data_IF_381114065341
#
_entry.id   IF_381114065341
#
_cell.length_a   1.000
_cell.length_b   1.000
_cell.length_c   1.000
_cell.angle_alpha   90.00
_cell.angle_beta   90.00
_cell.angle_gamma   90.00
#
_symmetry.space_group_name_H-M   'P 1'
#
loop_
_entity.id
_entity.type
_entity.pdbx_description
1 polymer ?
#
# COMPACT_ATOMS: atom_id res chain seq x y z
N UNK A 1 -30.70 -45.95 -34.35
CA UNK A 1 -30.52 -45.64 -33.26
C UNK A 1 -29.16 -45.33 -33.05
N UNK A 2 -28.25 -44.56 -32.22
CA UNK A 2 -27.38 -43.88 -31.29
C UNK A 2 -26.65 -42.58 -31.46
N UNK A 3 -27.88 -41.63 -30.67
CA UNK A 3 -27.59 -40.60 -30.59
C UNK A 3 -26.36 -40.76 -29.55
N UNK A 4 -25.55 -39.35 -29.64
CA UNK A 4 -24.04 -38.92 -29.04
C UNK A 4 -24.61 -38.86 -27.64
N UNK A 5 -23.48 -38.94 -26.97
CA UNK A 5 -23.49 -38.45 -25.88
C UNK A 5 -21.63 -38.41 -24.65
N UNK A 6 -21.37 -37.46 -25.72
CA UNK A 6 -19.83 -37.21 -25.19
C UNK A 6 -20.44 -35.81 -23.89
N UNK A 7 -19.74 -36.61 -22.75
CA UNK A 7 -19.53 -36.19 -21.50
C UNK A 7 -18.55 -35.36 -21.58
N UNK A 8 -18.49 -33.88 -21.97
CA UNK A 8 -17.45 -32.83 -21.23
C UNK A 8 -17.54 -32.20 -19.76
N UNK A 9 -17.02 -33.15 -19.32
CA UNK A 9 -16.46 -33.00 -18.20
C UNK A 9 -15.63 -31.48 -18.30
N UNK A 10 -16.54 -30.44 -17.80
CA UNK A 10 -16.27 -29.11 -17.73
C UNK A 10 -15.83 -29.07 -16.05
N UNK A 11 -14.71 -29.16 -15.66
CA UNK A 11 -13.30 -28.99 -14.96
C UNK A 11 -13.20 -27.50 -14.73
N UNK A 12 -14.34 -26.89 -14.08
CA UNK A 12 -14.19 -25.68 -13.51
C UNK A 12 -12.82 -25.81 -12.31
N UNK A 13 -11.78 -25.47 -13.15
CA UNK A 13 -10.79 -25.15 -12.62
C UNK A 13 -11.03 -23.48 -11.61
N UNK A 14 -11.08 -24.22 -10.16
CA UNK A 14 -11.71 -23.15 -9.41
C UNK A 14 -10.00 -22.71 -9.42
N UNK A 15 -9.62 -21.16 -9.88
CA UNK A 15 -8.81 -20.14 -9.88
C UNK A 15 -8.57 -19.85 -8.29
N UNK A 16 -7.85 -20.46 -7.44
CA UNK A 16 -7.50 -20.13 -6.57
C UNK A 16 -7.38 -18.42 -6.14
N UNK A 17 -7.62 -17.82 -5.40
CA UNK A 17 -7.44 -16.07 -5.19
C UNK A 17 -6.00 -16.23 -5.06
N UNK A 18 -5.38 -14.73 -5.14
CA UNK A 18 -3.72 -14.88 -4.58
C UNK A 18 -3.66 -14.95 -3.07
N UNK A 19 -4.69 -14.79 -2.36
CA UNK A 19 -4.54 -14.71 -0.94
C UNK A 19 -4.64 -16.01 -0.45
N UNK A 20 -5.55 -16.51 -1.17
CA UNK A 20 -5.89 -18.50 -0.56
C UNK A 20 -3.80 -18.96 -1.16
N UNK A 21 -3.62 -18.56 -2.45
CA UNK A 21 -1.95 -18.89 -2.54
C UNK A 21 -0.84 -18.59 -1.46
N UNK A 22 -0.96 -17.27 -1.16
CA UNK A 22 -0.66 -16.76 -0.07
C UNK A 22 -0.99 -17.93 1.69
N UNK A 23 -2.24 -17.67 1.80
CA UNK A 23 -2.20 -18.97 3.01
C UNK A 23 -1.55 -20.04 2.77
N UNK A 24 -1.45 -20.59 1.43
CA UNK A 24 -1.09 -22.44 0.88
C UNK A 24 0.05 -22.28 1.05
N UNK A 25 1.08 -21.13 1.14
CA UNK A 25 2.90 -21.08 1.45
C UNK A 25 2.76 -20.67 2.23
N UNK A 26 1.96 -20.50 3.67
CA UNK A 26 2.63 -20.16 4.50
C UNK A 26 3.12 -18.39 4.84
N UNK A 27 2.02 -17.71 3.83
CA UNK A 27 2.13 -16.16 3.70
C UNK A 27 1.07 -15.79 4.78
N UNK A 28 1.67 -15.05 6.02
CA UNK A 28 0.36 -14.36 6.65
C UNK A 28 0.30 -12.59 6.00
N UNK A 29 -0.68 -12.38 6.10
CA UNK A 29 -1.11 -10.90 5.32
C UNK A 29 -2.41 -9.79 6.10
N UNK A 30 -2.09 -8.73 6.05
CA UNK A 30 -2.68 -8.00 6.68
C UNK A 30 -3.61 -6.75 5.16
N UNK A 31 -4.65 -6.69 5.36
CA UNK A 31 -4.81 -5.16 4.16
C UNK A 31 -4.29 -3.95 4.37
N UNK A 32 -3.59 -3.28 4.06
CA UNK A 32 -2.63 -2.21 4.36
C UNK A 32 -3.74 -0.97 4.09
N UNK A 33 -4.22 -0.84 2.68
CA UNK A 33 -5.09 0.54 2.30
C UNK A 33 -5.40 0.10 0.82
N UNK A 34 -5.87 0.90 -0.02
CA UNK A 34 -6.14 1.15 -1.47
C UNK A 34 -4.78 1.88 -1.84
N UNK A 35 -4.26 1.01 -2.87
CA UNK A 35 -2.84 1.56 -3.67
C UNK A 35 -3.33 1.58 -5.58
N UNK A 36 -1.86 2.31 -5.80
CA UNK A 36 -1.60 2.57 -6.73
C UNK A 36 -0.62 2.49 -7.54
N UNK A 37 -0.30 2.19 -8.36
CA UNK A 37 1.44 2.19 -8.91
C UNK A 37 1.36 2.61 -10.16
N UNK A 38 2.03 4.15 -9.79
CA UNK A 38 2.70 5.03 -11.15
C UNK A 38 3.98 4.84 -11.53
N UNK A 39 4.36 4.25 -12.48
CA UNK A 39 6.08 3.71 -12.34
C UNK A 39 6.76 5.28 -13.13
N UNK A 40 5.78 5.86 -13.74
CA UNK A 40 6.14 7.10 -14.58
C UNK A 40 6.21 8.24 -14.03
N UNK A 41 6.41 8.16 -12.93
CA UNK A 41 6.94 9.36 -12.05
C UNK A 41 7.58 10.37 -12.75
N UNK A 42 8.91 10.33 -13.29
CA UNK A 42 9.87 10.78 -14.66
C UNK A 42 9.04 11.68 -15.57
N UNK A 43 8.17 11.48 -16.19
CA UNK A 43 6.98 11.66 -16.64
C UNK A 43 6.23 12.78 -16.81
N UNK A 44 6.25 12.95 -15.36
CA UNK A 44 4.95 14.10 -14.53
C UNK A 44 5.39 15.46 -15.04
N UNK A 45 4.47 15.90 -15.70
CA UNK A 45 4.76 17.49 -16.22
C UNK A 45 4.28 18.38 -15.12
N UNK A 46 5.36 19.67 -14.86
CA UNK A 46 4.48 20.63 -13.91
C UNK A 46 3.48 21.42 -14.88
N UNK A 47 2.19 21.57 -13.92
CA UNK A 47 0.58 22.12 -14.88
C UNK A 47 0.40 23.24 -12.99
N UNK A 48 -0.24 24.58 -14.00
CA UNK A 48 -1.41 25.43 -13.26
C UNK A 48 -2.12 25.35 -13.38
N UNK A 49 -3.43 24.50 -12.89
CA UNK A 49 -4.48 24.36 -13.15
C UNK A 49 -5.35 26.08 -12.05
N UNK A 50 -5.77 26.69 -13.27
CA UNK A 50 -6.57 27.76 -12.65
C UNK A 50 -7.51 27.57 -12.71
N UNK A 51 -8.36 28.13 -11.38
CA UNK A 51 -9.73 28.01 -10.94
C UNK A 51 -10.33 29.26 -11.19
N UNK A 52 -9.62 30.49 -11.53
CA UNK A 52 -10.14 31.83 -12.27
C UNK A 52 -11.40 31.52 -13.51
N UNK A 53 -11.33 30.47 -14.17
CA UNK A 53 -12.54 30.31 -15.34
C UNK A 53 -13.64 29.33 -14.88
N UNK A 54 -13.10 28.66 -14.07
CA UNK A 54 -13.91 27.57 -12.64
C UNK A 54 -15.26 28.69 -12.42
N UNK A 55 -14.44 29.52 -11.59
CA UNK A 55 -15.34 31.02 -10.83
C UNK A 55 -16.06 31.79 -11.22
N UNK A 56 -15.32 31.91 -13.22
CA UNK A 56 -16.79 32.39 -14.16
C UNK A 56 -17.73 31.63 -14.27
N UNK A 57 -17.78 30.12 -14.49
CA UNK A 57 -18.93 29.25 -14.19
C UNK A 57 -19.91 29.71 -13.51
N UNK A 58 -19.25 29.77 -11.81
CA UNK A 58 -19.76 30.31 -10.96
C UNK A 58 -20.74 30.88 -10.79
N UNK A 59 -20.46 32.22 -11.76
CA UNK A 59 -21.61 33.89 -11.63
C UNK A 59 -22.13 33.47 -12.64
N UNK A 60 -22.60 32.49 -13.83
CA UNK A 60 -22.95 32.74 -14.80
C UNK A 60 -24.62 33.05 -14.94
N UNK A 61 -25.29 32.54 -13.65
CA UNK A 61 -26.31 33.15 -13.19
C UNK A 61 -25.98 34.53 -12.87
N UNK A 62 -27.51 35.49 -13.25
CA UNK A 62 -27.60 36.49 -12.86
C UNK A 62 -27.24 37.59 -11.90
N UNK A 63 -25.97 36.90 -10.60
CA UNK A 63 -25.88 37.37 -9.52
C UNK A 63 -25.57 39.03 -9.88
N UNK A 64 -25.94 40.31 -8.84
CA UNK A 64 -25.36 41.51 -8.46
C UNK A 64 -23.49 41.42 -8.57
N UNK A 65 -23.40 42.66 -9.02
CA UNK A 65 -22.21 42.72 -8.73
C UNK A 65 -21.69 42.93 -7.41
N UNK A 66 -22.26 43.10 -6.45
CA UNK A 66 -21.94 42.87 -4.90
C UNK A 66 -21.76 41.05 -4.44
N UNK A 67 -22.79 40.68 -5.25
CA UNK A 67 -22.64 39.05 -5.19
C UNK A 67 -21.81 38.42 -5.31
N UNK A 68 -21.37 38.87 -6.58
CA UNK A 68 -20.30 38.28 -7.74
C UNK A 68 -18.90 39.03 -6.64
N UNK A 69 -18.36 39.88 -5.88
CA UNK A 69 -17.55 40.32 -4.90
C UNK A 69 -17.45 39.63 -3.96
N UNK A 70 -18.40 39.32 -3.15
CA UNK A 70 -18.91 38.37 -1.46
C UNK A 70 -18.60 37.00 -2.22
N UNK A 71 -18.82 36.18 -3.58
CA UNK A 71 -18.55 35.11 -3.36
C UNK A 71 -17.18 34.75 -4.04
N UNK A 72 -16.36 35.46 -4.59
CA UNK A 72 -15.45 35.57 -4.93
C UNK A 72 -14.23 35.46 -3.25
N UNK A 73 -14.55 36.70 -2.40
CA UNK A 73 -14.07 36.41 -1.60
C UNK A 73 -14.31 35.42 -0.29
N UNK A 74 -15.21 34.57 -0.26
CA UNK A 74 -16.00 33.72 0.16
C UNK A 74 -15.03 32.08 -0.12
N UNK A 75 -14.83 32.35 -1.75
CA UNK A 75 -14.29 30.96 -2.83
C UNK A 75 -12.83 31.12 -2.04
N UNK A 76 -12.18 32.56 -2.08
CA UNK A 76 -10.61 32.51 -1.70
C UNK A 76 -10.23 32.03 -0.37
N UNK A 77 -11.13 32.23 0.78
CA UNK A 77 -11.26 31.47 1.62
C UNK A 77 -11.33 29.98 1.67
N UNK A 78 -12.48 29.55 1.47
CA UNK A 78 -13.04 28.21 1.13
C UNK A 78 -11.19 27.27 0.48
N UNK A 79 -10.65 28.20 -0.36
CA UNK A 79 -9.82 27.39 -1.32
C UNK A 79 -8.36 27.58 -0.17
N UNK A 80 -8.47 28.01 0.28
CA UNK A 80 -7.07 28.32 2.01
C UNK A 80 -7.71 27.12 2.64
N UNK A 81 -8.68 27.64 2.97
CA UNK A 81 -8.72 26.42 3.60
C UNK A 81 -8.73 24.82 3.69
N UNK A 82 -9.21 24.65 2.41
CA UNK A 82 -9.04 23.40 1.94
C UNK A 82 -7.67 23.01 1.61
N UNK A 83 -6.70 23.82 1.29
CA UNK A 83 -5.33 23.57 1.13
C UNK A 83 -4.55 23.22 2.44
N UNK A 84 -5.09 24.08 3.41
CA UNK A 84 -4.49 24.08 4.43
C UNK A 84 -4.94 22.25 5.38
N UNK A 85 -6.80 22.01 5.36
CA UNK A 85 -6.94 20.76 5.58
C UNK A 85 -6.25 19.94 4.80
N UNK A 86 -5.68 19.75 3.59
CA UNK A 86 -4.79 19.01 2.55
C UNK A 86 -3.46 19.08 2.86
N UNK A 87 -3.22 19.36 4.03
CA UNK A 87 -1.41 20.18 3.88
C UNK A 87 -0.38 20.05 2.68
N UNK A 88 -1.26 21.07 1.68
CA UNK A 88 -0.48 21.47 0.68
C UNK A 88 -0.48 22.53 0.91
N UNK A 89 1.09 22.51 0.41
CA UNK A 89 1.98 24.10 1.02
C UNK A 89 1.39 25.46 0.15
N UNK A 90 1.11 26.45 1.02
CA UNK A 90 0.58 28.10 -0.07
C UNK A 90 1.48 28.55 0.37
N UNK A 91 1.70 29.37 -0.69
CA UNK A 91 2.51 30.79 -1.35
C UNK A 91 2.63 31.97 -0.32
N UNK A 92 2.11 31.85 0.88
CA UNK A 92 1.68 33.03 1.91
C UNK A 92 2.58 33.49 2.22
N UNK A 93 3.23 34.63 1.84
CA UNK A 93 4.06 35.61 2.49
C UNK A 93 2.67 37.02 2.76
N UNK A 94 2.02 36.55 2.13
CA UNK A 94 0.68 37.45 2.21
C UNK A 94 -0.67 36.80 2.69
N UNK A 95 -0.76 36.49 4.00
CA UNK A 95 -1.72 36.36 4.85
C UNK A 95 -2.82 37.12 4.13
N UNK A 96 -4.04 36.35 3.37
CA UNK A 96 -5.24 37.53 3.46
C UNK A 96 -5.76 37.70 5.05
N UNK A 97 -5.60 39.72 4.78
CA UNK A 97 -5.72 39.80 5.67
C UNK A 97 -6.93 39.61 6.45
N UNK A 98 -6.77 39.39 7.85
CA UNK A 98 -7.99 39.26 8.54
C UNK A 98 -8.68 40.30 8.81
N UNK A 99 -8.16 41.65 8.78
CA UNK A 99 -9.19 42.85 8.78
C UNK A 99 -9.54 43.63 7.81
N UNK A 100 -9.56 43.10 6.59
CA UNK A 100 -10.48 43.45 5.65
C UNK A 100 -11.53 42.91 5.08
N UNK A 101 -11.96 42.07 5.93
CA UNK A 101 -13.24 41.13 5.86
C UNK A 101 -14.34 41.89 6.97
N UNK A 102 -14.73 42.91 6.26
CA UNK A 102 -16.08 43.63 6.74
C UNK A 102 -16.66 43.04 5.28
N UNK A 103 -17.52 41.70 5.67
CA UNK A 103 -18.38 41.58 4.64
C UNK A 103 -19.77 42.39 4.54
N UNK A 104 -20.39 43.73 3.79
CA UNK A 104 -21.49 43.99 3.99
C UNK A 104 -22.66 43.45 4.55
N UNK A 105 -23.14 43.74 5.11
CA UNK A 105 -24.35 42.97 6.25
C UNK A 105 -25.27 41.80 5.52
N UNK A 106 -25.16 40.75 5.21
CA UNK A 106 -26.59 40.00 4.43
C UNK A 106 -27.20 40.27 4.10
N UNK A 107 -28.10 41.29 5.46
CA UNK A 107 -29.40 42.30 5.50
C UNK A 107 -29.37 42.54 4.30
N UNK A 108 -29.09 42.85 3.17
CA UNK A 108 -29.38 44.09 2.22
C UNK A 108 -29.74 42.95 0.42
N UNK A 109 -29.32 41.69 0.54
CA UNK A 109 -29.14 40.50 -0.55
C UNK A 109 -30.44 40.26 -0.31
N UNK A 110 -30.89 39.65 -1.79
CA UNK A 110 -32.60 38.88 -2.13
C UNK A 110 -32.27 37.74 -1.70
N UNK A 111 -33.11 36.88 -1.53
CA UNK A 111 -33.03 35.53 -0.91
C UNK A 111 -32.84 34.56 -2.03
N UNK A 112 -32.64 34.89 -3.22
CA UNK A 112 -32.14 33.87 -4.17
C UNK A 112 -30.45 34.66 -4.26
N UNK A 113 -30.72 35.68 -4.01
CA UNK A 113 -28.59 36.01 -4.26
C UNK A 113 -27.93 34.97 -3.28
N UNK A 114 -28.67 35.06 -1.66
CA UNK A 114 -27.65 34.19 -1.09
C UNK A 114 -27.90 33.09 -0.99
N UNK A 115 -29.00 32.55 -1.56
CA UNK A 115 -29.48 30.70 -1.63
C UNK A 115 -27.91 30.71 -2.51
N UNK A 116 -27.61 31.32 -3.86
CA UNK A 116 -27.07 31.08 -4.99
C UNK A 116 -25.38 30.93 -4.29
N UNK A 117 -25.21 32.20 -3.54
CA UNK A 117 -24.10 32.19 -2.96
C UNK A 117 -23.60 31.16 -2.40
N UNK A 118 -24.59 30.47 -1.57
CA UNK A 118 -24.30 29.77 -0.34
C UNK A 118 -24.36 28.01 -1.11
N UNK A 119 -24.94 27.69 -2.26
CA UNK A 119 -24.86 26.51 -2.96
C UNK A 119 -23.44 26.91 -4.08
N UNK A 120 -23.16 27.96 -4.74
CA UNK A 120 -21.79 28.54 -5.49
C UNK A 120 -20.73 27.63 -4.20
N UNK A 121 -20.53 28.20 -3.23
CA UNK A 121 -19.34 27.96 -2.17
C UNK A 121 -19.51 26.22 -2.05
N UNK A 122 -20.43 25.90 -1.67
CA UNK A 122 -20.45 24.06 -1.16
C UNK A 122 -20.39 23.69 -2.50
N UNK A 123 -20.46 23.60 -3.91
CA UNK A 123 -19.98 23.18 -5.10
C UNK A 123 -18.66 23.42 -5.14
N UNK A 124 -18.32 24.92 -5.04
CA UNK A 124 -16.47 24.86 -5.02
C UNK A 124 -16.23 23.93 -4.15
N UNK A 125 -16.31 23.85 -3.08
CA UNK A 125 -15.80 23.32 -2.29
C UNK A 125 -15.88 21.89 -2.17
N UNK A 126 -16.59 21.14 -2.74
CA UNK A 126 -17.11 19.42 -3.01
C UNK A 126 -16.09 19.92 -3.93
N UNK A 127 -16.51 19.91 -5.15
CA UNK A 127 -15.73 20.00 -6.40
C UNK A 127 -13.79 20.15 -6.28
N UNK A 128 -13.48 20.98 -5.33
CA UNK A 128 -12.33 20.79 -4.93
C UNK A 128 -11.86 20.30 -4.45
N UNK A 129 -11.99 19.35 -3.12
CA UNK A 129 -12.14 18.27 -1.73
C UNK A 129 -12.03 16.85 -2.75
N UNK A 130 -12.61 16.84 -3.78
CA UNK A 130 -12.69 15.88 -5.30
C UNK A 130 -11.43 15.53 -5.52
N UNK A 131 -10.73 17.13 -6.25
CA UNK A 131 -10.08 17.19 -7.04
C UNK A 131 -8.95 16.61 -6.31
N UNK A 132 -8.62 16.94 -4.69
CA UNK A 132 -7.58 16.34 -4.07
C UNK A 132 -7.78 15.24 -3.00
N UNK A 133 -9.10 14.63 -3.07
CA UNK A 133 -9.40 13.33 -2.46
C UNK A 133 -8.99 12.23 -3.66
N UNK A 134 -9.46 12.43 -5.08
CA UNK A 134 -9.29 11.58 -6.44
C UNK A 134 -7.75 11.51 -6.95
N UNK A 135 -7.45 12.81 -6.50
CA UNK A 135 -6.66 13.14 -7.31
C UNK A 135 -6.30 13.59 -9.16
N UNK A 136 -7.46 13.62 -9.30
CA UNK A 136 -8.08 14.06 -10.72
C UNK A 136 -8.63 15.05 -10.67
N UNK A 137 -8.71 15.79 -12.48
CA UNK A 137 -9.20 16.61 -12.72
C UNK A 137 -10.47 16.12 -12.79
N UNK A 138 -11.73 16.56 -12.04
CA UNK A 138 -12.81 16.45 -12.70
C UNK A 138 -13.71 17.00 -13.99
N UNK A 139 -14.94 16.54 -14.41
CA UNK A 139 -15.37 17.66 -14.83
C UNK A 139 -15.83 19.08 -15.04
N UNK A 140 -16.01 19.64 -13.64
CA UNK A 140 -16.11 21.13 -13.24
C UNK A 140 -14.82 21.59 -13.78
N UNK A 141 -13.15 20.90 -13.63
CA UNK A 141 -12.13 21.76 -14.00
C UNK A 141 -11.50 21.25 -15.00
N UNK A 142 -12.27 20.23 -15.83
CA UNK A 142 -11.79 20.36 -17.52
C UNK A 142 -11.94 21.25 -18.49
N UNK A 143 -12.87 22.42 -18.62
CA UNK A 143 -12.78 23.51 -19.03
C UNK A 143 -11.71 24.47 -18.83
N UNK A 144 -10.31 24.22 -17.86
CA UNK A 144 -9.51 24.91 -17.60
C UNK A 144 -8.43 24.28 -18.09
N UNK A 145 -8.32 23.25 -18.96
CA UNK A 145 -7.03 22.01 -19.50
C UNK A 145 -7.13 22.53 -20.97
N UNK A 146 -5.48 23.13 -21.53
CA UNK A 146 -5.07 23.57 -22.50
C UNK A 146 -5.30 21.99 -23.06
N UNK A 147 -5.58 22.84 -24.66
CA UNK A 147 -5.64 21.66 -25.77
C UNK A 147 -4.30 21.07 -25.83
N UNK A 148 -3.07 21.55 -25.58
CA UNK A 148 -2.14 21.29 -25.75
C UNK A 148 -1.38 20.36 -24.72
N UNK A 149 -1.73 19.96 -23.44
CA UNK A 149 -1.42 19.37 -22.19
C UNK A 149 -2.78 18.11 -22.66
N UNK A 150 -3.81 18.17 -23.06
CA UNK A 150 -4.56 16.65 -23.79
C UNK A 150 -4.03 16.32 -24.87
N UNK A 151 -3.21 16.92 -26.09
CA UNK A 151 -2.32 16.59 -26.92
C UNK A 151 -1.05 15.73 -26.13
N UNK A 152 -0.44 16.39 -25.38
CA UNK A 152 0.98 16.14 -24.75
C UNK A 152 0.31 14.76 -24.19
N UNK A 153 -0.39 14.11 -23.44
CA UNK A 153 -1.22 13.27 -22.58
C UNK A 153 -1.50 12.02 -23.54
N UNK A 154 -1.58 12.01 -25.20
CA UNK A 154 -1.71 11.13 -26.21
C UNK A 154 -3.20 11.12 -26.04
N UNK A 155 -4.12 11.74 -25.25
CA UNK A 155 -5.50 11.75 -25.30
C UNK A 155 -6.38 11.95 -26.58
N UNK A 156 -7.40 11.29 -26.41
CA UNK A 156 -8.42 12.01 -27.90
C UNK A 156 -9.27 12.69 -27.75
N UNK A 157 -9.80 12.86 -26.25
CA UNK A 157 -10.27 14.13 -26.09
C UNK A 157 -10.45 14.52 -24.54
N UNK A 158 -11.22 15.20 -23.72
CA UNK A 158 -11.18 15.75 -22.42
C UNK A 158 -11.93 15.08 -21.65
N UNK A 159 -12.48 13.97 -21.27
CA UNK A 159 -13.15 12.98 -21.21
C UNK A 159 -11.95 11.89 -20.99
N UNK A 160 -11.24 11.21 -21.80
CA UNK A 160 -10.12 10.06 -22.13
C UNK A 160 -9.31 11.11 -21.33
N UNK A 161 -8.43 11.88 -21.51
CA UNK A 161 -7.76 12.71 -20.45
C UNK A 161 -7.53 12.87 -19.11
N UNK A 162 -8.98 13.11 -18.79
CA UNK A 162 -9.22 12.77 -17.27
C UNK A 162 -9.45 11.38 -16.62
N UNK A 163 -9.49 10.50 -17.27
CA UNK A 163 -9.32 9.08 -16.86
C UNK A 163 -8.22 8.38 -16.43
N UNK A 164 -7.24 8.97 -18.37
CA UNK A 164 -5.76 8.72 -18.20
C UNK A 164 -4.58 9.57 -17.11
N UNK A 165 -5.10 10.66 -16.43
CA UNK A 165 -3.95 11.77 -15.84
C UNK A 165 -4.36 11.15 -14.30
N UNK A 166 -3.51 11.40 -13.98
CA UNK A 166 -3.54 11.88 -12.26
C UNK A 166 -2.42 12.45 -11.92
N UNK A 167 -3.03 13.85 -10.85
CA UNK A 167 -2.71 14.83 -10.39
C UNK A 167 -2.06 14.79 -9.48
N UNK A 168 -0.96 15.31 -8.70
CA UNK A 168 -0.48 15.75 -7.29
C UNK A 168 -0.26 17.29 -7.04
N UNK A 169 -1.13 17.64 -6.29
CA UNK A 169 -1.43 19.53 -5.72
C UNK A 169 0.59 19.30 -5.12
N UNK A 170 0.83 20.30 -5.28
CA UNK A 170 2.33 20.72 -4.68
C UNK A 170 2.14 21.98 -4.26
N UNK A 171 1.58 22.99 -4.24
CA UNK A 171 1.24 24.37 -3.73
C UNK A 171 -0.07 24.95 -4.60
N UNK A 172 -0.75 25.59 -3.26
CA UNK A 172 -1.79 26.52 -4.06
C UNK A 172 -1.07 27.99 -3.33
N UNK A 173 -1.88 28.68 -4.70
CA UNK A 173 -1.76 30.10 -5.17
C UNK A 173 -2.77 30.63 -4.82
N UNK A 174 -2.91 31.24 -3.47
CA UNK A 174 -4.07 31.79 -3.19
C UNK A 174 -4.47 32.87 -3.88
N UNK A 175 -3.13 33.75 -4.01
CA UNK A 175 -3.50 35.35 -4.42
C UNK A 175 -4.24 35.05 -6.17
N UNK A 176 -3.55 34.53 -6.97
CA UNK A 176 -4.28 34.13 -8.21
C UNK A 176 -5.62 32.96 -8.32
N UNK A 177 -5.67 32.42 -7.13
CA UNK A 177 -6.91 30.95 -7.30
C UNK A 177 -6.59 29.67 -8.14
N UNK A 178 -4.93 29.62 -8.23
CA UNK A 178 -4.26 28.93 -8.79
C UNK A 178 -3.52 27.50 -8.00
N UNK A 179 -3.77 26.37 -8.63
CA UNK A 179 -3.06 24.95 -7.82
C UNK A 179 -1.78 25.25 -8.78
N UNK A 180 -0.83 24.70 -8.20
CA UNK A 180 0.71 24.28 -8.91
C UNK A 180 0.53 22.73 -8.78
N UNK A 181 0.69 21.69 -9.84
CA UNK A 181 0.44 20.55 -9.47
C UNK A 181 1.25 19.62 -10.56
N UNK A 182 1.69 18.57 -10.41
CA UNK A 182 2.17 17.54 -11.41
C UNK A 182 1.16 16.43 -11.94
N UNK A 183 1.19 16.79 -13.60
CA UNK A 183 0.18 15.47 -13.95
C UNK A 183 0.92 15.11 -14.50
N UNK A 184 0.69 13.38 -14.29
CA UNK A 184 1.30 12.50 -14.96
C UNK A 184 0.56 12.00 -15.77
N UNK A 185 1.03 11.75 -17.52
CA UNK A 185 0.21 11.04 -18.47
C UNK A 185 0.78 9.53 -18.63
N UNK A 186 -0.13 8.85 -18.93
CA UNK A 186 -0.26 7.71 -18.55
C UNK A 186 0.19 6.57 -17.62
N UNK A 187 -0.89 6.58 -16.71
CA UNK A 187 -0.48 5.12 -16.04
C UNK A 187 -1.16 4.27 -17.17
N UNK A 188 -0.16 3.04 -17.81
CA UNK A 188 -0.32 1.74 -18.73
C UNK A 188 -2.06 2.00 -19.12
N UNK A 189 -2.87 1.17 -19.96
CA UNK A 189 -3.68 0.55 -20.19
C UNK A 189 -4.65 0.36 -19.78
N UNK A 190 -3.99 -0.60 -18.70
CA UNK A 190 -4.54 -0.75 -17.40
C UNK A 190 -4.10 0.33 -15.94
N UNK A 191 -4.43 0.71 -15.60
CA UNK A 191 -4.49 1.86 -14.39
C UNK A 191 -4.09 0.56 -13.13
N UNK A 192 -2.80 0.17 -12.81
CA UNK A 192 -2.80 -1.10 -11.22
C UNK A 192 -3.32 -0.08 -10.15
N UNK A 193 -4.17 -0.28 -10.18
CA UNK A 193 -5.20 -0.04 -8.99
C UNK A 193 -5.56 -1.30 -8.23
N UNK A 194 -5.54 -1.26 -7.38
CA UNK A 194 -5.95 -2.37 -5.94
C UNK A 194 -5.65 -2.37 -4.68
N UNK A 195 -5.17 -3.29 -4.08
CA UNK A 195 -5.51 -3.53 -2.67
C UNK A 195 -3.75 -3.46 -2.40
N UNK A 196 -3.28 -2.73 -1.14
CA UNK A 196 -2.45 -2.97 -0.98
C UNK A 196 -2.18 -4.09 0.60
N UNK A 197 -1.38 -5.12 0.49
CA UNK A 197 -0.81 -5.92 1.44
C UNK A 197 0.11 -5.67 2.65
N UNK A 198 0.15 -5.89 3.67
CA UNK A 198 1.48 -6.13 4.24
C UNK A 198 1.52 -7.63 4.72
N UNK A 199 3.25 -8.36 4.30
CA UNK A 199 2.79 -9.68 3.91
C UNK A 199 4.35 -9.90 5.08
N UNK A 200 4.05 -11.10 5.95
CA UNK A 200 5.29 -11.77 6.17
C UNK A 200 4.96 -13.63 5.83
N UNK A 201 6.20 -14.15 5.94
CA UNK A 201 5.95 -15.60 5.97
C UNK A 201 6.22 -16.13 7.64
N UNK A 202 5.21 -16.54 7.82
CA UNK A 202 5.18 -17.29 8.92
C UNK A 202 6.28 -18.62 9.39
N UNK A 203 7.10 -18.82 8.29
CA UNK A 203 8.40 -19.87 8.87
C UNK A 203 7.77 -21.13 9.59
N UNK A 204 8.67 -21.76 9.53
CA UNK A 204 8.88 -23.33 10.02
C UNK A 204 9.95 -23.69 11.23
N UNK A 205 9.71 -24.31 12.24
CA UNK A 205 10.23 -25.48 13.03
C UNK A 205 10.82 -26.65 12.03
N UNK A 206 12.37 -26.81 11.92
CA UNK A 206 12.89 -27.38 11.02
C UNK A 206 13.95 -28.19 12.58
N UNK A 207 14.09 -29.74 12.29
CA UNK A 207 14.86 -30.76 12.92
C UNK A 207 14.26 -30.41 14.08
N UNK A 208 13.06 -31.18 14.73
CA UNK A 208 12.86 -31.09 16.07
C UNK A 208 12.81 -29.95 16.73
N UNK A 209 12.32 -29.08 16.40
CA UNK A 209 12.59 -27.35 17.36
C UNK A 209 13.76 -27.11 17.75
N UNK A 210 14.69 -27.29 16.55
CA UNK A 210 16.40 -26.99 16.78
C UNK A 210 16.76 -26.06 15.56
N UNK A 211 15.60 -25.57 14.31
CA UNK A 211 16.15 -24.63 14.01
C UNK A 211 14.68 -24.04 13.36
N UNK A 212 14.57 -22.39 13.37
CA UNK A 212 13.40 -22.04 12.67
C UNK A 212 14.04 -21.24 11.39
N UNK A 213 13.41 -21.30 10.89
CA UNK A 213 13.62 -21.05 9.02
C UNK A 213 12.33 -20.04 8.66
N UNK A 214 12.58 -19.25 7.60
CA UNK A 214 11.50 -18.39 7.07
C UNK A 214 12.01 -17.76 5.78
N UNK A 215 11.18 -17.84 5.13
CA UNK A 215 11.24 -16.90 3.78
C UNK A 215 11.30 -15.01 3.61
N UNK A 216 12.39 -14.84 3.27
CA UNK A 216 12.34 -13.38 3.44
C UNK A 216 12.03 -12.67 2.28
N UNK A 217 10.24 -12.26 2.62
CA UNK A 217 9.73 -11.83 1.43
C UNK A 217 9.49 -10.35 1.33
N UNK A 218 8.78 -9.68 0.34
CA UNK A 218 8.69 -8.23 0.18
C UNK A 218 7.42 -7.99 1.66
N UNK A 219 7.80 -6.56 2.06
CA UNK A 219 7.17 -6.85 3.45
C UNK A 219 5.54 -6.00 2.62
N UNK A 220 5.62 -4.97 1.47
CA UNK A 220 4.62 -4.69 1.25
C UNK A 220 4.16 -5.45 -0.53
N UNK A 221 2.97 -5.68 -1.00
CA UNK A 221 2.96 -6.06 -2.30
C UNK A 221 1.29 -5.16 -3.02
N UNK A 222 0.91 -4.53 -3.88
CA UNK A 222 -0.16 -4.23 -4.65
C UNK A 222 -0.44 -5.46 -5.11
N UNK A 223 -1.83 -5.58 -4.76
CA UNK A 223 -2.69 -6.76 -5.13
C UNK A 223 -3.42 -6.07 -6.64
N UNK A 224 -3.51 -6.39 -7.95
CA UNK A 224 -4.21 -5.94 -8.88
C UNK A 224 -5.30 -7.09 -9.59
N UNK A 225 -6.36 -7.06 -10.25
CA UNK A 225 -7.25 -8.05 -10.62
C UNK A 225 -5.73 -9.08 -11.88
N UNK A 226 -4.67 -8.34 -12.34
CA UNK A 226 -3.73 -8.81 -13.31
C UNK A 226 -3.07 -9.57 -12.74
N UNK A 227 -2.38 -8.58 -11.34
CA UNK A 227 -0.67 -8.68 -11.28
C UNK A 227 -0.79 -8.99 -9.93
N UNK A 228 0.65 -9.11 -8.87
CA UNK A 228 0.91 -8.96 -8.10
C UNK A 228 2.61 -8.14 -7.61
N UNK A 229 2.21 -7.23 -7.39
CA UNK A 229 3.68 -6.13 -7.84
C UNK A 229 4.35 -5.94 -6.30
N UNK A 230 5.27 -6.36 -5.86
CA UNK A 230 6.29 -5.68 -4.63
C UNK A 230 6.53 -4.58 -4.75
N UNK A 231 6.10 -3.38 -3.83
CA UNK A 231 6.23 -2.42 -3.49
C UNK A 231 6.99 -1.70 -2.14
N UNK A 232 7.71 -0.86 -2.26
CA UNK A 232 8.41 -0.41 -0.97
C UNK A 232 7.64 0.70 -0.45
N UNK A 233 6.35 1.05 0.59
CA UNK A 233 6.74 2.07 0.97
C UNK A 233 7.03 3.36 1.46
N UNK A 234 8.50 3.33 1.50
CA UNK A 234 9.22 4.33 1.70
C UNK A 234 9.24 5.21 0.47
N UNK A 235 9.19 4.54 -0.58
CA UNK A 235 8.82 5.08 -2.30
C UNK A 235 7.39 5.74 -2.30
N UNK A 236 6.27 5.55 -1.55
CA UNK A 236 4.55 5.65 -1.70
C UNK A 236 4.73 6.84 -1.00
N UNK A 237 3.49 7.66 -1.41
CA UNK A 237 2.99 9.04 -0.83
C UNK A 237 1.44 8.70 -0.45
N UNK A 238 1.59 8.59 1.14
CA UNK A 238 0.25 8.16 1.42
C UNK A 238 -0.97 9.50 2.09
N UNK A 239 -1.98 9.07 0.90
CA UNK A 239 -2.71 10.64 1.35
C UNK A 239 -4.39 10.14 2.22
N UNK A 240 -4.80 10.46 3.24
CA UNK A 240 -6.08 10.74 4.05
C UNK A 240 -5.74 9.29 4.91
N UNK A 241 -4.22 8.76 5.23
CA UNK A 241 -4.20 7.43 5.68
C UNK A 241 -4.54 6.24 5.11
N UNK A 242 -5.38 6.24 3.71
CA UNK A 242 -6.06 4.90 3.53
C UNK A 242 -5.62 5.01 1.75
N UNK A 243 -5.31 6.01 1.35
CA UNK A 243 -4.84 5.91 0.04
C UNK A 243 -3.10 6.04 -0.49
N UNK A 244 -2.99 4.72 -0.91
CA UNK A 244 -1.32 5.04 -1.35
C UNK A 244 -0.95 4.99 -2.85
N UNK A 245 -0.23 6.08 -2.98
CA UNK A 245 0.58 6.18 -4.55
C UNK A 245 1.80 5.81 -4.36
N UNK A 246 2.24 4.36 -4.85
CA UNK A 246 3.53 4.12 -5.02
C UNK A 246 4.07 4.49 -7.00
N UNK A 247 5.23 5.10 -6.88
CA UNK A 247 6.11 5.43 -7.53
C UNK A 247 7.05 4.77 -8.68
N UNK A 248 7.55 3.38 -7.61
CA UNK A 248 8.52 2.80 -8.10
C UNK A 248 7.81 1.14 -7.87
N UNK A 249 8.21 0.34 -8.41
CA UNK A 249 8.01 -1.31 -8.06
C UNK A 249 9.32 -1.84 -6.65
N UNK A 250 9.51 -2.14 -6.11
CA UNK A 250 10.28 -2.60 -5.42
C UNK A 250 11.14 -3.39 -6.41
N UNK A 251 12.63 -3.38 -6.68
CA UNK A 251 13.43 -4.68 -7.38
C UNK A 251 13.72 -5.24 -6.41
N UNK A 252 13.26 -6.75 -6.40
CA UNK A 252 13.35 -7.98 -6.19
C UNK A 252 12.94 -8.82 -7.03
N UNK A 253 13.81 -9.99 -7.05
CA UNK A 253 13.73 -11.15 -8.06
C UNK A 253 12.76 -12.33 -7.13
N UNK A 254 12.57 -12.31 -5.74
CA UNK A 254 11.16 -12.92 -4.92
C UNK A 254 9.72 -12.92 -5.64
N UNK A 255 9.70 -14.15 -6.41
CA UNK A 255 7.85 -14.31 -6.38
C UNK A 255 7.05 -15.01 -5.32
N UNK A 256 6.54 -13.96 -4.60
CA UNK A 256 5.53 -13.90 -3.60
C UNK A 256 4.88 -14.90 -3.72
N UNK A 257 4.06 -15.28 -4.73
CA UNK A 257 3.35 -16.75 -5.44
C UNK A 257 3.85 -18.06 -5.44
N UNK A 258 5.22 -17.69 -5.63
CA UNK A 258 5.59 -19.37 -5.39
C UNK A 258 6.76 -19.61 -4.64
N UNK A 259 7.36 -18.62 -3.38
CA UNK A 259 8.44 -18.41 -2.97
C UNK A 259 10.22 -18.77 -3.57
N UNK A 260 9.78 -18.72 -5.31
CA UNK A 260 10.53 -18.66 -5.80
C UNK A 260 12.12 -17.29 -6.03
N UNK A 261 13.12 -17.56 -5.59
CA UNK A 261 14.25 -16.79 -5.53
C UNK A 261 14.12 -15.68 -4.41
N UNK A 262 13.21 -16.36 -3.58
CA UNK A 262 12.76 -15.56 -2.00
C UNK A 262 14.46 -16.24 -1.15
N UNK A 263 14.73 -15.09 -0.58
CA UNK A 263 15.72 -15.65 0.88
C UNK A 263 15.31 -16.23 1.95
N UNK A 264 16.11 -17.70 2.00
CA UNK A 264 16.00 -18.10 2.94
C UNK A 264 16.51 -17.64 4.46
N UNK A 265 15.83 -17.47 5.71
CA UNK A 265 16.92 -17.12 6.63
C UNK A 265 16.77 -18.10 7.98
N UNK A 266 17.57 -18.93 8.88
CA UNK A 266 17.49 -19.76 9.73
C UNK A 266 18.08 -19.00 11.00
N UNK A 267 17.80 -19.28 12.22
CA UNK A 267 17.90 -19.12 13.66
C UNK A 267 18.30 -20.48 14.08
N UNK A 268 18.63 -20.62 14.84
CA UNK A 268 19.18 -22.10 15.44
C UNK A 268 18.36 -21.69 17.01
N UNK A 269 16.98 -22.48 17.24
CA UNK A 269 16.35 -22.17 18.65
C UNK A 269 17.10 -23.23 19.66
N UNK A 270 17.42 -22.27 20.29
CA UNK A 270 17.19 -23.16 21.92
C UNK A 270 16.49 -23.11 23.00
N UNK A 271 16.33 -23.73 24.12
CA UNK A 271 15.82 -23.36 25.87
C UNK A 271 15.22 -21.99 25.63
N UNK A 272 13.93 -21.30 25.27
CA UNK A 272 13.20 -19.78 25.62
C UNK A 272 13.47 -19.21 24.12
N UNK A 273 13.78 -19.77 22.75
CA UNK A 273 13.90 -19.38 21.88
C UNK A 273 12.41 -17.90 21.37
N UNK A 274 12.74 -17.14 21.59
CA UNK A 274 11.43 -16.19 20.58
C UNK A 274 11.71 -15.37 19.46
N UNK A 275 11.08 -15.07 18.46
CA UNK A 275 11.28 -14.02 17.33
C UNK A 275 9.72 -13.84 17.53
N UNK A 276 9.86 -12.07 16.95
CA UNK A 276 8.54 -11.32 16.41
C UNK A 276 9.01 -11.07 14.99
N UNK A 277 8.01 -11.04 14.20
CA UNK A 277 7.92 -10.29 12.99
C UNK A 277 6.72 -9.41 12.73
N UNK A 278 7.16 -8.48 12.04
CA UNK A 278 5.75 -7.36 11.94
C UNK A 278 5.55 -7.43 10.74
N UNK A 279 4.10 -7.49 10.40
CA UNK A 279 3.46 -7.27 8.80
C UNK A 279 2.20 -6.47 9.32
N UNK A 280 2.04 -5.20 8.53
CA UNK A 280 1.10 -4.26 8.87
C UNK A 280 1.21 -4.25 10.99
N UNK A 281 0.08 -4.09 11.44
CA UNK A 281 -0.46 -3.95 12.99
C UNK A 281 -0.20 -5.34 13.74
N UNK A 282 0.04 -6.27 12.64
CA UNK A 282 -0.08 -7.53 13.30
C UNK A 282 1.50 -8.04 13.77
N UNK A 283 1.92 -9.17 13.75
CA UNK A 283 2.75 -9.86 14.05
C UNK A 283 2.96 -11.66 14.44
N UNK A 284 4.07 -12.13 13.42
CA UNK A 284 4.37 -13.01 13.33
C UNK A 284 4.86 -13.48 14.49
N UNK A 285 4.72 -14.59 15.69
CA UNK A 285 5.57 -14.73 16.75
C UNK A 285 6.32 -16.62 16.92
N UNK A 286 7.43 -16.77 16.41
CA UNK A 286 7.98 -18.20 16.92
C UNK A 286 8.55 -18.27 17.93
N UNK A 287 8.26 -19.34 18.46
CA UNK A 287 8.79 -19.11 20.27
C UNK A 287 8.71 -21.17 20.41
N UNK A 288 9.55 -21.53 20.98
CA UNK A 288 9.80 -22.68 21.81
C UNK A 288 8.77 -22.77 23.44
N UNK A 289 8.61 -21.59 23.43
CA UNK A 289 7.68 -21.74 25.07
C UNK A 289 6.40 -21.88 24.57
N UNK A 290 5.82 -22.25 25.83
CA UNK A 290 4.67 -22.78 25.69
C UNK A 290 3.51 -21.34 26.12
N UNK A 291 4.02 -20.60 27.03
CA UNK A 291 3.46 -19.30 26.96
C UNK A 291 4.16 -18.12 26.60
N UNK A 292 3.82 -16.68 26.20
CA UNK A 292 4.73 -15.43 25.65
C UNK A 292 3.86 -14.58 26.66
N UNK A 293 4.62 -13.69 26.72
CA UNK A 293 4.38 -12.25 27.57
C UNK A 293 4.34 -11.23 26.58
N UNK A 294 2.45 -11.32 26.21
CA UNK A 294 2.45 -10.31 24.88
C UNK A 294 2.16 -8.70 25.52
N UNK A 295 2.38 -8.57 26.62
CA UNK A 295 1.51 -7.21 27.01
C UNK A 295 3.08 -6.24 27.27
N UNK A 296 4.14 -7.69 27.53
CA UNK A 296 5.29 -6.70 28.40
C UNK A 296 5.10 -6.13 29.55
N UNK A 297 4.45 -6.74 30.55
CA UNK A 297 3.86 -6.54 31.76
C UNK A 297 3.88 -7.77 32.40
N UNK A 298 4.33 -8.78 32.28
CA UNK A 298 4.62 -10.68 33.08
C UNK A 298 3.19 -11.46 32.63
N UNK A 299 2.22 -10.59 31.94
CA UNK A 299 1.00 -11.26 31.71
C UNK A 299 1.22 -12.49 30.81
N UNK A 300 1.23 -13.47 31.18
CA UNK A 300 1.68 -14.67 29.92
C UNK A 300 0.55 -15.41 29.18
N UNK A 301 0.06 -15.38 28.16
CA UNK A 301 -0.79 -16.03 27.15
C UNK A 301 -0.09 -17.32 26.59
N UNK A 302 -1.37 -18.39 26.79
CA UNK A 302 -0.64 -19.58 26.15
C UNK A 302 -0.70 -19.83 24.43
N UNK A 303 0.49 -20.34 24.30
CA UNK A 303 0.88 -20.50 22.55
C UNK A 303 0.02 -21.49 22.01
N UNK A 304 -1.07 -21.08 21.05
CA UNK A 304 -1.67 -21.79 20.22
C UNK A 304 -0.77 -23.23 19.31
N UNK A 305 0.19 -22.42 18.86
CA UNK A 305 0.94 -23.78 18.18
C UNK A 305 2.47 -22.56 17.85
N UNK A 306 3.77 -23.44 17.91
CA UNK A 306 5.13 -22.74 17.81
C UNK A 306 5.19 -21.89 17.01
N UNK A 307 4.64 -21.39 16.06
CA UNK A 307 4.82 -20.30 14.95
C UNK A 307 2.81 -19.82 15.10
N UNK A 308 2.57 -18.48 15.65
CA UNK A 308 1.22 -18.03 15.99
C UNK A 308 1.12 -16.63 15.70
N UNK A 309 -0.08 -16.47 15.11
CA UNK A 309 0.07 -14.79 14.47
C UNK A 309 -1.00 -14.06 15.82
N UNK A 310 -0.17 -12.45 16.27
CA UNK A 310 -0.42 -12.08 17.33
C UNK A 310 -1.58 -10.87 16.55
N UNK A 311 -2.89 -10.49 16.80
CA UNK A 311 -3.44 -9.40 16.57
C UNK A 311 -3.49 -8.73 17.38
N UNK A 312 -3.59 -7.39 17.34
CA UNK A 312 -3.57 -6.12 18.45
C UNK A 312 -4.51 -5.65 17.80
N UNK A 313 -6.02 -5.51 19.38
CA UNK A 313 -6.95 -4.66 19.04
C UNK A 313 -7.09 -3.53 19.98
N UNK A 314 -7.71 -2.67 19.39
CA UNK A 314 -7.79 -1.82 20.60
C UNK A 314 -9.47 -1.55 20.98
N UNK A 315 -9.57 -1.45 21.87
CA UNK A 315 -11.52 -1.15 22.82
C UNK A 315 -11.02 0.22 23.08
N UNK A 316 -12.43 0.90 23.15
CA UNK A 316 -12.14 2.11 23.84
C UNK A 316 -12.62 1.96 25.20
N UNK A 317 -11.66 2.52 26.13
CA UNK A 317 -11.58 2.63 27.61
C UNK A 317 -12.87 3.47 28.23
N UNK A 318 -13.62 2.82 29.15
CA UNK A 318 -14.57 3.63 29.99
C UNK A 318 -14.35 5.23 29.60
N UNK A 319 -15.33 6.27 29.86
CA UNK A 319 -15.06 7.73 29.03
C UNK A 319 -13.87 8.51 29.79
N UNK A 320 -12.91 8.30 30.36
CA UNK A 320 -11.67 8.90 30.89
C UNK A 320 -10.25 7.79 31.08
N UNK A 321 -10.40 6.41 30.37
CA UNK A 321 -9.21 5.51 30.29
C UNK A 321 -8.47 5.42 29.09
N UNK A 322 -7.35 5.01 28.97
CA UNK A 322 -6.54 4.76 27.75
C UNK A 322 -7.38 3.43 27.28
N UNK A 323 -6.87 3.71 25.44
CA UNK A 323 -7.65 2.15 25.34
C UNK A 323 -6.85 0.72 25.30
N UNK A 324 -7.85 0.15 25.60
CA UNK A 324 -7.56 -1.04 26.43
C UNK A 324 -6.87 -1.98 25.03
N UNK A 325 -5.74 -2.38 25.45
CA UNK A 325 -4.90 -3.52 24.16
C UNK A 325 -5.24 -5.15 24.66
N UNK A 326 -6.23 -5.38 23.41
CA UNK A 326 -6.87 -6.64 23.44
C UNK A 326 -5.88 -7.72 22.25
N UNK A 327 -4.65 -8.13 22.35
CA UNK A 327 -3.97 -9.19 21.99
C UNK A 327 -5.00 -10.59 21.61
N UNK A 328 -4.50 -11.07 20.75
CA UNK A 328 -5.46 -12.53 20.04
C UNK A 328 -4.12 -13.11 19.41
N UNK A 329 -3.61 -14.29 20.03
CA UNK A 329 -3.19 -15.24 19.19
C UNK A 329 -3.95 -16.49 18.42
N UNK A 330 -3.41 -16.07 17.33
CA UNK A 330 -3.62 -17.87 16.88
C UNK A 330 -2.88 -18.44 16.16
N UNK A 331 -3.27 -19.94 15.57
CA UNK A 331 -1.87 -20.51 14.89
C UNK A 331 -2.02 -20.25 13.71
N UNK A 332 -0.60 -20.61 13.16
CA UNK A 332 -0.08 -20.52 11.67
C UNK A 332 -0.69 -21.57 11.30
N UNK A 333 -0.94 -20.93 9.62
CA UNK A 333 -1.68 -22.58 8.92
C UNK A 333 0.09 -22.75 8.35
N UNK A 334 -0.13 -23.90 9.11
CA UNK A 334 1.28 -24.89 8.13
C UNK A 334 0.61 -25.83 7.17
N UNK A 335 1.60 -25.78 6.54
CA UNK A 335 1.02 -27.03 5.35
C UNK A 335 1.32 -28.72 5.23
N UNK A 336 0.72 -29.60 5.26
CA UNK A 336 0.99 -30.70 5.72
C UNK A 336 2.27 -31.77 5.13
N UNK A 337 3.27 -30.91 4.14
CA UNK A 337 4.40 -31.21 4.18
C UNK A 337 5.15 -29.42 4.35
N UNK A 338 6.31 -30.33 5.03
CA UNK A 338 7.19 -28.78 5.33
C UNK A 338 7.48 -28.11 3.75
N UNK A 339 7.56 -26.80 3.67
CA UNK A 339 7.80 -26.29 2.91
C UNK A 339 9.95 -26.06 2.46
N UNK A 340 10.82 -26.55 3.48
CA UNK A 340 11.74 -26.32 3.96
C UNK A 340 12.82 -27.66 3.24
N UNK A 341 13.54 -27.66 2.30
CA UNK A 341 14.01 -28.42 2.16
C UNK A 341 15.27 -28.99 3.36
N UNK A 342 15.41 -30.50 3.89
CA UNK A 342 16.16 -30.79 4.75
C UNK A 342 17.33 -29.95 5.03
N UNK A 343 17.99 -29.86 6.49
CA UNK A 343 19.03 -29.05 6.56
C UNK A 343 20.47 -29.80 6.68
N UNK A 344 21.34 -28.81 6.07
CA UNK A 344 22.89 -30.17 5.84
C UNK A 344 22.96 -29.97 7.26
N UNK A 345 23.70 -30.99 7.66
CA UNK A 345 24.22 -31.40 9.37
C UNK A 345 25.66 -29.82 10.17
N UNK A 346 26.32 -29.90 8.58
CA UNK A 346 27.08 -28.56 8.87
C UNK A 346 26.87 -27.19 8.97
N UNK A 347 25.11 -27.01 8.40
CA UNK A 347 24.72 -25.75 8.87
C UNK A 347 24.30 -25.87 10.27
N UNK A 348 23.94 -26.55 10.76
CA UNK A 348 23.33 -26.51 12.25
C UNK A 348 24.68 -25.97 13.12
N UNK A 349 25.59 -26.33 12.99
CA UNK A 349 27.13 -25.85 13.51
C UNK A 349 26.82 -24.39 13.37
N UNK A 350 26.88 -23.75 12.35
CA UNK A 350 27.09 -22.54 12.21
C UNK A 350 25.88 -21.52 12.31
N UNK A 351 24.62 -21.79 12.76
CA UNK A 351 24.01 -21.42 13.20
C UNK A 351 23.50 -20.82 14.64
N UNK A 352 22.96 -19.95 15.00
CA UNK A 352 23.08 -19.16 16.25
C UNK A 352 21.48 -18.36 16.51
N UNK A 353 21.38 -18.09 17.62
CA UNK A 353 20.26 -17.71 18.09
C UNK A 353 19.54 -16.79 18.03
N UNK A 354 20.41 -15.58 18.17
CA UNK A 354 19.89 -13.84 17.96
C UNK A 354 20.43 -13.67 16.70
N UNK A 355 21.13 -14.54 16.05
CA UNK A 355 21.42 -14.08 14.67
C UNK A 355 21.13 -14.69 13.38
N UNK A 356 20.54 -13.85 12.38
CA UNK A 356 19.91 -14.87 11.12
C UNK A 356 21.15 -15.39 10.41
N UNK A 357 20.82 -15.94 9.52
CA UNK A 357 21.86 -16.81 8.97
C UNK A 357 20.57 -17.31 7.38
N UNK A 358 21.61 -16.29 6.68
CA UNK A 358 20.96 -17.00 5.54
C UNK A 358 21.47 -18.32 4.87
N UNK A 359 20.36 -19.23 4.69
CA UNK A 359 20.88 -20.40 3.74
C UNK A 359 20.22 -20.48 2.39
N UNK A 360 20.99 -21.58 1.62
CA UNK A 360 20.76 -21.39 0.48
C UNK A 360 20.28 -23.07 0.09
N UNK A 361 19.58 -23.15 -1.06
CA UNK A 361 19.43 -24.37 -1.58
C UNK A 361 20.49 -25.42 -2.43
N UNK A 362 20.55 -26.33 -1.95
CA UNK A 362 21.76 -27.07 -2.51
C UNK A 362 21.59 -28.49 -3.15
N UNK A 363 22.24 -28.86 -3.48
CA UNK A 363 21.33 -31.01 -3.96
C UNK A 363 23.15 -31.46 -3.12
N UNK A 364 22.55 -32.71 -2.54
CA UNK A 364 23.09 -33.70 -1.85
C UNK A 364 22.68 -34.99 -2.49
N UNK A 365 23.84 -35.86 -3.11
CA UNK A 365 23.46 -36.76 -3.69
C UNK A 365 21.90 -36.81 -4.56
N UNK A 366 21.33 -35.47 -5.07
CA UNK A 366 20.34 -35.33 -6.32
C UNK A 366 18.87 -34.97 -5.16
N UNK A 367 19.11 -34.67 -3.82
CA UNK A 367 18.16 -34.56 -2.74
C UNK A 367 18.04 -32.93 -2.50
N UNK A 368 17.50 -32.00 -2.63
CA UNK A 368 17.27 -30.63 -2.06
C UNK A 368 17.76 -30.74 -0.77
N UNK A 369 18.96 -29.61 -0.12
CA UNK A 369 19.25 -29.86 0.97
C UNK A 369 19.14 -28.04 1.66
N UNK A 370 18.95 -27.43 2.74
CA UNK A 370 19.42 -26.13 2.82
C UNK A 370 21.14 -25.88 3.02
N UNK A 371 21.66 -25.04 3.43
CA UNK A 371 22.95 -24.90 3.20
C UNK A 371 23.49 -23.30 3.74
N UNK A 372 24.43 -23.52 4.96
CA UNK A 372 24.87 -21.95 4.90
C UNK A 372 25.86 -20.87 3.91
N UNK A 373 26.13 -22.23 3.07
CA UNK A 373 27.19 -22.10 2.01
C UNK A 373 26.29 -22.18 1.14
N UNK A 374 27.11 -20.52 -0.09
CA UNK A 374 26.15 -20.21 -1.79
C UNK A 374 26.92 -21.79 -2.68
N UNK A 375 25.79 -22.02 -3.47
CA UNK A 375 26.26 -23.02 -4.90
C UNK A 375 28.09 -22.96 -5.08
N UNK A 376 28.45 -21.79 -5.45
CA UNK A 376 29.62 -21.71 -5.81
C UNK A 376 31.48 -22.46 -4.91
N UNK A 377 30.83 -22.36 -3.15
CA UNK A 377 31.69 -23.23 -2.57
C UNK A 377 30.99 -25.12 -2.23
N UNK A 378 29.68 -25.03 -2.31
CA UNK A 378 28.96 -26.56 -2.38
C UNK A 378 29.38 -27.50 -3.85
N UNK A 379 29.77 -27.00 -4.84
CA UNK A 379 30.21 -27.50 -6.02
C UNK A 379 31.07 -28.06 -5.67
N UNK A 380 32.82 -27.40 -5.13
CA UNK A 380 33.57 -28.05 -4.34
C UNK A 380 33.53 -28.68 -3.83
N UNK A 381 32.65 -28.72 -2.75
CA UNK A 381 32.54 -29.64 -1.71
C UNK A 381 31.76 -31.13 -2.27
N UNK A 382 31.24 -31.45 -3.46
CA UNK A 382 30.20 -32.11 -4.39
C UNK A 382 31.15 -33.19 -4.86
N UNK A 383 32.40 -32.55 -5.29
CA UNK A 383 33.14 -32.82 -6.60
C UNK A 383 34.35 -33.23 -5.13
N UNK A 384 34.83 -33.00 -4.04
CA UNK A 384 35.55 -33.19 -2.93
C UNK A 384 35.01 -34.42 -2.22
N UNK A 385 33.75 -34.72 -2.20
CA UNK A 385 32.86 -35.58 -1.62
C UNK A 385 32.71 -36.71 -2.77
N UNK A 386 32.79 -37.09 -4.00
CA UNK A 386 32.73 -37.70 -5.04
C UNK A 386 33.77 -38.45 -4.81
N UNK A 387 34.76 -37.48 -4.89
CA UNK A 387 36.71 -38.14 -4.73
C UNK A 387 36.68 -39.06 -3.42
N UNK A 388 36.47 -38.44 -2.58
CA UNK A 388 36.72 -39.50 -0.74
C UNK A 388 35.97 -40.38 -1.34
N UNK A 389 34.91 -41.24 -2.14
CA UNK A 389 34.99 -42.49 -2.20
C UNK A 389 35.94 -43.20 -2.90
N UNK A 390 36.33 -42.86 -3.07
CA UNK A 390 38.06 -43.49 -4.08
C UNK A 390 39.39 -43.35 -3.38
N UNK A 391 39.40 -42.46 -2.49
CA UNK A 391 40.65 -42.99 -1.10
C UNK A 391 39.97 -44.06 -0.34
#
# INVERSE_FOLDING_TARGET
MRIISLILVISAASNASVLDIFQNIGIEYEVYGEGRLIPEKQHCTPYTLDLSTFLSTLTINEMSSIGKSILRKKVAQSFLGICQKFNISTNSKDSIPSSDIIVPDHLNMRFMDRFELAWNILKFERDLKSLFLENKINNPFLESIKQDTISQSGSSDVLDFSQRTTVFPKMCDVSNLAIEMNICFNISETPQSGMIYALAHGGEFLHNEEVYAYYEVPEFVLITPQTVIPIDLANCKVLFGTYIYCFEELDTQCDVRTLSDCPIFGYKTDDEFMLTRKFGVASIVATTENEVDVYGNGTKMAVPSRVSVLHTRFEAGTSDSEPIRIPTLTAHTETETSQFAQLLPETLAVLKTNEKTRLYTTLKRGVNMLSHKHYDQGAWDAVRSFFDRFI
#
